data_IF_629062899248
#
_entry.id   IF_629062899248
#
_cell.length_a   1.000
_cell.length_b   1.000
_cell.length_c   1.000
_cell.angle_alpha   90.00
_cell.angle_beta   90.00
_cell.angle_gamma   90.00
#
_symmetry.space_group_name_H-M   'P 1'
#
loop_
_entity.id
_entity.type
_entity.pdbx_description
1 polymer ?
2 non-polymer ?
3 non-polymer ?
4 water ?
#
# COMPACT_ATOMS: atom_id res chain seq x y z
N UNK A 6 7.68 -14.28 17.95
CA UNK A 6 9.05 -14.15 18.44
C UNK A 6 10.08 -13.87 17.31
N UNK A 7 9.64 -13.82 16.03
CA UNK A 7 10.57 -13.60 14.92
C UNK A 7 10.37 -12.24 14.19
N UNK A 8 9.31 -11.50 14.53
CA UNK A 8 9.12 -10.15 14.00
C UNK A 8 10.04 -9.22 14.78
N UNK A 9 10.59 -8.14 14.18
CA UNK A 9 11.38 -7.18 14.98
C UNK A 9 10.52 -6.47 16.03
N UNK A 10 11.15 -5.84 17.07
CA UNK A 10 10.37 -5.08 18.07
C UNK A 10 9.57 -3.97 17.37
N UNK A 11 8.34 -3.73 17.84
CA UNK A 11 7.43 -2.74 17.28
C UNK A 11 6.76 -3.18 15.96
N UNK A 12 6.97 -4.45 15.55
CA UNK A 12 6.28 -4.97 14.38
C UNK A 12 5.19 -5.91 14.87
N UNK A 13 4.09 -5.95 14.14
CA UNK A 13 2.94 -6.76 14.49
C UNK A 13 2.93 -8.06 13.67
N UNK A 14 2.78 -9.20 14.34
CA UNK A 14 2.75 -10.50 13.68
C UNK A 14 1.31 -10.86 13.34
N UNK A 15 1.08 -11.36 12.13
CA UNK A 15 -0.24 -11.78 11.68
C UNK A 15 -0.12 -12.71 10.50
N UNK A 16 -0.61 -13.96 10.65
CA UNK A 16 -0.62 -14.99 9.61
C UNK A 16 0.73 -15.15 8.89
N UNK A 17 1.81 -15.27 9.65
CA UNK A 17 3.18 -15.50 9.16
C UNK A 17 3.79 -14.30 8.41
N UNK A 18 3.29 -13.10 8.68
CA UNK A 18 3.87 -11.86 8.17
C UNK A 18 4.09 -10.87 9.34
N UNK A 19 5.08 -10.00 9.21
CA UNK A 19 5.37 -8.94 10.18
C UNK A 19 4.99 -7.60 9.53
N UNK A 20 4.32 -6.71 10.28
CA UNK A 20 3.84 -5.43 9.74
C UNK A 20 4.30 -4.26 10.60
N UNK A 21 4.65 -3.17 9.97
CA UNK A 21 5.03 -1.96 10.68
C UNK A 21 4.13 -0.85 10.12
N UNK A 22 3.47 -0.13 11.01
CA UNK A 22 2.55 0.92 10.63
C UNK A 22 3.16 2.25 10.96
N UNK A 23 3.43 3.08 9.94
CA UNK A 23 3.98 4.40 10.21
C UNK A 23 3.00 5.31 10.94
N UNK A 24 3.56 6.25 11.67
CA UNK A 24 2.78 7.30 12.30
C UNK A 24 3.23 8.69 11.75
N UNK A 25 3.70 8.71 10.51
CA UNK A 25 4.13 9.90 9.80
C UNK A 25 3.92 9.65 8.29
N UNK A 26 4.01 10.70 7.49
CA UNK A 26 3.78 10.61 6.07
C UNK A 26 5.01 10.73 5.21
N UNK A 27 4.95 10.08 4.04
CA UNK A 27 5.98 10.13 3.04
C UNK A 27 5.33 9.98 1.67
N UNK A 28 5.97 10.56 0.65
CA UNK A 28 5.60 10.33 -0.74
C UNK A 28 5.82 8.81 -1.02
N UNK A 29 5.00 8.19 -1.87
CA UNK A 29 5.10 6.76 -2.15
C UNK A 29 6.54 6.24 -2.38
N UNK A 30 7.34 6.89 -3.26
CA UNK A 30 8.71 6.43 -3.55
C UNK A 30 9.59 6.43 -2.30
N UNK A 31 9.36 7.39 -1.40
CA UNK A 31 10.08 7.47 -0.15
C UNK A 31 9.65 6.38 0.81
N UNK A 32 8.33 6.08 0.89
CA UNK A 32 7.82 5.00 1.74
C UNK A 32 8.33 3.62 1.22
N UNK A 33 8.41 3.48 -0.10
CA UNK A 33 8.92 2.28 -0.77
C UNK A 33 10.39 2.08 -0.35
N UNK A 34 11.22 3.14 -0.47
CA UNK A 34 12.63 3.10 -0.04
C UNK A 34 12.72 2.77 1.46
N UNK A 35 11.88 3.41 2.30
CA UNK A 35 11.84 3.10 3.73
C UNK A 35 11.68 1.58 4.01
N UNK A 36 10.65 0.96 3.41
CA UNK A 36 10.39 -0.45 3.62
C UNK A 36 11.52 -1.32 3.14
N UNK A 37 12.08 -1.00 1.97
CA UNK A 37 13.19 -1.76 1.39
C UNK A 37 14.40 -1.77 2.33
N UNK A 38 14.66 -0.65 3.00
CA UNK A 38 15.80 -0.54 3.91
C UNK A 38 15.61 -1.33 5.22
N UNK A 39 14.38 -1.79 5.49
CA UNK A 39 14.11 -2.65 6.63
C UNK A 39 14.03 -4.11 6.18
N UNK A 40 14.59 -4.49 4.98
CA UNK A 40 14.47 -5.84 4.41
C UNK A 40 12.98 -6.22 4.31
N UNK A 41 12.15 -5.25 3.93
CA UNK A 41 10.69 -5.38 3.91
C UNK A 41 10.16 -4.74 2.61
N UNK A 42 8.85 -4.73 2.38
CA UNK A 42 8.26 -4.10 1.22
C UNK A 42 7.00 -3.38 1.68
N UNK A 43 6.47 -2.45 0.86
CA UNK A 43 5.20 -1.80 1.14
C UNK A 43 4.11 -2.90 1.11
N UNK A 44 3.19 -2.89 2.08
CA UNK A 44 2.20 -3.97 2.29
C UNK A 44 1.54 -4.50 1.00
N UNK A 45 1.50 -5.82 0.85
CA UNK A 45 0.87 -6.50 -0.29
C UNK A 45 -0.35 -7.22 0.27
N UNK A 46 -1.57 -6.74 -0.03
CA UNK A 46 -2.80 -7.31 0.49
C UNK A 46 -3.36 -8.36 -0.49
N UNK A 47 -3.40 -9.64 -0.06
CA UNK A 47 -3.85 -10.72 -0.94
C UNK A 47 -5.11 -11.45 -0.46
N UNK A 48 -5.72 -11.01 0.66
CA UNK A 48 -6.94 -11.63 1.12
C UNK A 48 -7.84 -10.65 1.84
N UNK A 49 -9.12 -11.00 1.99
CA UNK A 49 -10.04 -10.17 2.75
C UNK A 49 -9.61 -10.13 4.25
N UNK A 50 -9.04 -11.23 4.75
CA UNK A 50 -8.58 -11.35 6.12
C UNK A 50 -7.39 -10.40 6.38
N UNK A 51 -6.46 -10.34 5.43
CA UNK A 51 -5.30 -9.45 5.54
C UNK A 51 -5.75 -8.00 5.41
N UNK A 52 -6.75 -7.73 4.56
CA UNK A 52 -7.33 -6.39 4.42
C UNK A 52 -7.94 -5.92 5.76
N UNK A 53 -8.78 -6.76 6.41
CA UNK A 53 -9.41 -6.38 7.69
C UNK A 53 -8.36 -6.10 8.77
N UNK A 54 -7.30 -6.92 8.82
CA UNK A 54 -6.23 -6.75 9.81
C UNK A 54 -5.51 -5.39 9.59
N UNK A 55 -5.21 -5.03 8.32
CA UNK A 55 -4.53 -3.76 8.06
C UNK A 55 -5.45 -2.60 8.44
N UNK A 56 -6.74 -2.70 8.08
CA UNK A 56 -7.75 -1.68 8.40
C UNK A 56 -7.80 -1.38 9.89
N UNK A 57 -7.76 -2.45 10.73
CA UNK A 57 -7.81 -2.31 12.17
C UNK A 57 -6.68 -1.45 12.67
N UNK A 58 -5.46 -1.67 12.16
CA UNK A 58 -4.32 -0.93 12.67
C UNK A 58 -4.11 0.47 12.08
N UNK A 59 -4.68 0.78 10.91
CA UNK A 59 -4.46 2.11 10.31
C UNK A 59 -5.55 3.11 10.67
N UNK A 60 -6.77 2.63 10.85
CA UNK A 60 -7.88 3.52 11.17
C UNK A 60 -8.33 4.31 9.96
N UNK A 61 -9.09 5.39 10.18
CA UNK A 61 -9.64 6.16 9.04
C UNK A 61 -8.66 7.12 8.36
N UNK A 62 -7.52 6.60 7.90
CA UNK A 62 -6.46 7.45 7.35
C UNK A 62 -5.94 6.95 6.00
N UNK A 63 -5.71 7.85 5.04
CA UNK A 63 -5.11 7.50 3.75
C UNK A 63 -3.73 6.92 3.96
N UNK A 64 -3.51 5.70 3.50
CA UNK A 64 -2.27 4.98 3.78
C UNK A 64 -1.77 4.21 2.55
N UNK A 65 -0.54 4.50 2.11
CA UNK A 65 0.06 3.84 0.95
C UNK A 65 0.22 2.33 1.14
N UNK A 66 0.01 1.57 0.04
CA UNK A 66 0.26 0.14 -0.03
C UNK A 66 1.26 -0.12 -1.20
N UNK A 67 1.75 -1.34 -1.31
CA UNK A 67 2.71 -1.67 -2.36
C UNK A 67 2.09 -1.97 -3.70
N UNK A 68 1.20 -1.10 -4.22
CA UNK A 68 0.51 -1.34 -5.49
C UNK A 68 0.59 -0.04 -6.31
N UNK A 69 1.02 -0.12 -7.58
CA UNK A 69 1.23 1.06 -8.40
C UNK A 69 1.15 0.70 -9.89
N UNK A 70 0.99 1.72 -10.75
CA UNK A 70 1.01 1.50 -12.20
C UNK A 70 1.92 2.54 -12.89
N UNK A 71 2.98 3.00 -12.19
CA UNK A 71 3.90 4.01 -12.70
C UNK A 71 4.58 3.63 -14.02
N UNK A 72 4.81 2.34 -14.27
CA UNK A 72 5.47 1.90 -15.51
C UNK A 72 4.57 1.27 -16.53
N UNK A 73 3.27 1.28 -16.30
CA UNK A 73 2.31 0.69 -17.21
C UNK A 73 1.16 0.06 -16.46
N UNK A 74 1.17 -1.27 -16.41
CA UNK A 74 0.06 -1.96 -15.75
C UNK A 74 0.23 -2.04 -14.24
N UNK A 75 -0.88 -2.32 -13.54
CA UNK A 75 -0.87 -2.46 -12.09
C UNK A 75 0.03 -3.59 -11.65
N UNK A 76 0.93 -3.30 -10.71
CA UNK A 76 1.86 -4.26 -10.16
C UNK A 76 1.97 -4.14 -8.65
N UNK A 77 2.10 -5.27 -7.96
CA UNK A 77 2.44 -5.27 -6.54
C UNK A 77 3.98 -5.21 -6.49
N UNK A 78 4.54 -4.53 -5.50
CA UNK A 78 5.99 -4.34 -5.37
C UNK A 78 6.82 -5.64 -5.24
N UNK A 79 6.28 -6.74 -4.67
CA UNK A 79 7.08 -7.97 -4.57
C UNK A 79 6.90 -8.95 -5.75
N UNK A 80 6.17 -8.53 -6.78
CA UNK A 80 5.93 -9.38 -7.94
C UNK A 80 4.65 -10.17 -7.88
N UNK A 81 3.86 -10.05 -6.77
CA UNK A 81 2.56 -10.74 -6.65
C UNK A 81 1.65 -10.30 -7.81
N UNK A 82 1.00 -11.26 -8.46
CA UNK A 82 0.19 -10.96 -9.62
C UNK A 82 -1.07 -10.18 -9.26
N UNK A 83 -1.29 -9.08 -9.99
CA UNK A 83 -2.42 -8.20 -9.76
C UNK A 83 -3.72 -8.77 -10.30
N UNK A 84 -3.72 -9.17 -11.58
CA UNK A 84 -4.86 -9.67 -12.32
C UNK A 84 -5.65 -10.77 -11.60
N UNK A 85 -4.96 -11.83 -11.16
CA UNK A 85 -5.57 -12.95 -10.46
C UNK A 85 -5.67 -12.80 -8.94
N UNK A 86 -5.23 -11.67 -8.38
CA UNK A 86 -5.23 -11.48 -6.94
C UNK A 86 -6.38 -10.68 -6.38
N UNK A 87 -6.42 -10.57 -5.03
CA UNK A 87 -7.45 -9.81 -4.29
C UNK A 87 -7.38 -8.34 -4.70
N UNK A 88 -8.55 -7.70 -4.73
CA UNK A 88 -8.72 -6.29 -5.04
C UNK A 88 -9.80 -5.76 -4.12
N UNK A 89 -9.68 -4.52 -3.71
CA UNK A 89 -10.64 -3.89 -2.84
C UNK A 89 -10.79 -2.43 -3.23
N UNK A 90 -10.86 -2.15 -4.53
CA UNK A 90 -10.99 -0.80 -5.02
C UNK A 90 -12.31 -0.20 -4.58
N UNK A 91 -12.32 1.09 -4.28
CA UNK A 91 -13.57 1.79 -4.04
C UNK A 91 -14.30 1.87 -5.42
N UNK A 92 -15.64 1.70 -5.49
CA UNK A 92 -16.33 1.80 -6.79
C UNK A 92 -15.93 3.07 -7.55
N UNK A 93 -15.69 2.93 -8.86
CA UNK A 93 -15.22 4.00 -9.74
C UNK A 93 -13.68 4.19 -9.71
N UNK A 94 -12.96 3.36 -8.93
CA UNK A 94 -11.51 3.40 -8.90
C UNK A 94 -10.95 2.09 -9.43
N UNK A 95 -9.70 2.08 -9.96
CA UNK A 95 -8.83 3.23 -10.21
C UNK A 95 -9.34 4.05 -11.40
N UNK A 96 -9.20 5.39 -11.35
CA UNK A 96 -9.70 6.23 -12.44
C UNK A 96 -8.61 7.06 -13.12
N UNK A 97 -7.33 6.97 -12.67
CA UNK A 97 -6.20 7.72 -13.25
C UNK A 97 -6.51 9.21 -13.43
N UNK A 98 -7.10 9.84 -12.40
CA UNK A 98 -7.54 11.23 -12.46
C UNK A 98 -6.41 12.22 -12.72
N UNK A 99 -6.62 13.09 -13.70
CA UNK A 99 -5.67 14.16 -14.03
C UNK A 99 -6.10 15.52 -13.42
N UNK A 100 -7.38 15.67 -13.10
CA UNK A 100 -7.98 16.93 -12.63
C UNK A 100 -7.37 17.56 -11.39
N UNK A 101 -6.50 16.83 -10.66
CA UNK A 101 -5.79 17.41 -9.52
C UNK A 101 -4.82 18.54 -9.99
N UNK A 102 -4.44 18.51 -11.27
CA UNK A 102 -3.61 19.54 -11.88
C UNK A 102 -2.17 19.55 -11.47
N UNK A 103 -1.70 18.48 -10.86
CA UNK A 103 -0.33 18.38 -10.38
C UNK A 103 0.64 17.71 -11.38
N UNK A 104 0.14 17.25 -12.53
CA UNK A 104 0.95 16.57 -13.53
C UNK A 104 0.69 15.08 -13.47
N UNK A 105 0.33 14.50 -14.62
CA UNK A 105 0.04 13.08 -14.74
C UNK A 105 -1.32 12.67 -14.20
N UNK A 106 -1.58 11.38 -14.20
CA UNK A 106 -2.82 10.84 -13.67
C UNK A 106 -2.64 10.50 -12.22
N UNK A 107 -2.94 9.26 -11.84
CA UNK A 107 -2.78 8.75 -10.47
C UNK A 107 -2.20 7.36 -10.56
N UNK A 108 -1.01 7.16 -10.00
CA UNK A 108 -0.31 5.90 -10.18
C UNK A 108 0.02 5.10 -8.93
N UNK A 109 -0.42 5.51 -7.75
CA UNK A 109 -0.09 4.77 -6.54
C UNK A 109 -1.34 4.48 -5.78
N UNK A 110 -1.47 3.25 -5.30
CA UNK A 110 -2.64 2.87 -4.54
C UNK A 110 -2.49 3.08 -3.04
N UNK A 111 -3.57 3.54 -2.44
CA UNK A 111 -3.63 3.69 -1.00
C UNK A 111 -4.99 3.22 -0.47
N UNK A 112 -5.02 2.81 0.82
CA UNK A 112 -6.27 2.52 1.50
C UNK A 112 -6.88 3.88 1.78
N UNK A 113 -8.18 4.03 1.60
CA UNK A 113 -8.87 5.29 1.92
C UNK A 113 -9.35 5.22 3.38
N UNK A 114 -10.02 6.28 3.88
CA UNK A 114 -10.54 6.29 5.24
C UNK A 114 -11.43 5.11 5.59
N UNK A 115 -12.12 4.50 4.61
CA UNK A 115 -12.99 3.35 4.92
C UNK A 115 -12.40 1.99 4.56
N UNK A 116 -11.11 1.94 4.21
CA UNK A 116 -10.45 0.69 3.87
C UNK A 116 -10.35 0.42 2.38
N UNK A 117 -11.34 0.87 1.59
CA UNK A 117 -11.34 0.63 0.15
C UNK A 117 -10.22 1.42 -0.57
N UNK A 118 -9.69 0.85 -1.64
CA UNK A 118 -8.54 1.42 -2.32
C UNK A 118 -8.84 2.56 -3.31
N UNK A 119 -7.84 3.40 -3.50
CA UNK A 119 -7.90 4.47 -4.48
C UNK A 119 -6.51 4.64 -5.10
N UNK A 120 -6.47 5.04 -6.37
CA UNK A 120 -5.20 5.40 -6.99
C UNK A 120 -5.05 6.91 -6.78
N UNK A 121 -3.88 7.36 -6.30
CA UNK A 121 -3.65 8.79 -6.07
C UNK A 121 -2.30 9.23 -6.62
N UNK A 122 -1.99 10.53 -6.50
CA UNK A 122 -0.75 11.12 -6.95
C UNK A 122 0.39 10.60 -6.05
N UNK A 123 1.38 9.92 -6.63
CA UNK A 123 2.46 9.29 -5.87
C UNK A 123 3.23 10.24 -4.97
N UNK A 124 3.32 11.54 -5.34
CA UNK A 124 4.04 12.57 -4.58
C UNK A 124 3.39 12.93 -3.26
N UNK A 125 2.09 12.61 -3.07
CA UNK A 125 1.43 12.97 -1.82
C UNK A 125 2.05 12.31 -0.60
N UNK A 126 2.21 13.09 0.48
CA UNK A 126 2.64 12.46 1.74
C UNK A 126 1.48 11.76 2.46
N UNK A 127 1.56 10.44 2.57
CA UNK A 127 0.57 9.66 3.33
C UNK A 127 1.33 8.73 4.27
N UNK A 128 0.66 8.21 5.31
CA UNK A 128 1.22 7.15 6.13
C UNK A 128 1.39 5.89 5.25
N UNK A 129 2.16 4.90 5.71
CA UNK A 129 2.40 3.70 4.93
C UNK A 129 2.56 2.49 5.85
N UNK A 130 2.54 1.29 5.27
CA UNK A 130 2.69 0.05 6.05
C UNK A 130 3.78 -0.76 5.40
N UNK A 131 4.75 -1.24 6.18
CA UNK A 131 5.77 -2.16 5.66
C UNK A 131 5.34 -3.58 6.05
N UNK A 132 5.76 -4.54 5.24
CA UNK A 132 5.47 -5.93 5.50
C UNK A 132 6.70 -6.77 5.18
N UNK A 133 6.94 -7.76 6.02
CA UNK A 133 8.00 -8.73 5.81
C UNK A 133 7.40 -10.14 6.05
N UNK A 134 7.88 -11.16 5.34
CA UNK A 134 7.32 -12.51 5.50
C UNK A 134 8.19 -13.35 6.40
N UNK A 135 7.57 -14.09 7.33
CA UNK A 135 8.32 -15.00 8.19
C UNK A 135 8.48 -16.32 7.42
X LIG B 1 -2.27 5.39 -13.38
X LIG C 1 -8.33 7.90 -8.09
X LIG D 1 0.75 -9.78 2.48
X LIG E 1 -10.41 10.50 -1.46
X LIG E 1 -8.95 10.88 -1.17
X LIG E 1 -11.34 11.70 -1.49
X LIG E 1 -10.90 9.36 -0.58
X LIG E 1 -10.42 9.96 -2.97
X LIG E 1 -9.74 10.77 -3.95
X LIG E 1 -10.16 10.39 -5.34
X LIG E 1 -11.46 10.96 -5.64
X LIG E 1 -9.26 10.94 -6.44
X LIG E 1 -8.11 10.11 -6.54
X LIG E 1 -10.21 10.93 -7.64
X LIG E 1 -10.37 9.59 -8.07
X LIG E 1 -11.51 11.38 -6.99
X LIG E 1 -11.75 12.82 -7.03
X LIG E 1 -11.43 13.73 -6.05
X LIG E 1 -11.77 14.96 -6.35
X LIG E 1 -12.38 14.85 -7.59
X LIG E 1 -12.97 15.85 -8.41
X LIG E 1 -13.03 17.06 -8.21
X LIG E 1 -13.44 15.29 -9.61
X LIG E 1 -13.38 13.99 -9.94
X LIG E 1 -12.88 13.05 -9.18
X LIG E 1 -12.37 13.54 -8.02
#
# INVERSE_FOLDING_TARGET
>A
MGSERTCCPVNWVEHERSCYWFSRSGKAWADADNYCRLEDAHLVVVTSWEEQKFVQHHIGPVNTWMGLHDQNGPWKWVDGTDYETGFKNWRPEQPDDWYGHGLGGGEDCAHFTDDGRWNDDVCQRPYRWVCETELDKASQEPPLLGSHHHHHH
>B hetero
1 CA CA
>C hetero
1 CA CA
>D hetero
1 CA CA
>E hetero
1 IMP P O1P O2P O3P O5' C5' C4' O4' C3' O3' C2' O2' C1' N9 C8 N7 C5 C6 O6 N1 C2 N3 C4
#
